data_IF_232942391652
#
_entry.id   IF_232942391652
#
_cell.length_a   1.000
_cell.length_b   1.000
_cell.length_c   1.000
_cell.angle_alpha   90.00
_cell.angle_beta   90.00
_cell.angle_gamma   90.00
#
_symmetry.space_group_name_H-M   'P 1'
#
loop_
_entity.id
_entity.type
_entity.pdbx_description
1 polymer ?
#
# COMPACT_ATOMS: atom_id res chain seq x y z
N UNK A 1 3.07 -23.82 2.42
CA UNK A 1 4.36 -23.94 1.35
C UNK A 1 3.45 -22.94 0.22
N UNK A 2 4.72 -22.07 -0.60
CA UNK A 2 4.38 -21.00 -1.59
C UNK A 2 4.05 -22.28 -2.73
N UNK A 3 3.10 -22.59 -3.54
CA UNK A 3 3.23 -23.21 -4.73
C UNK A 3 3.17 -22.39 -5.91
N UNK A 4 4.29 -22.12 -6.34
CA UNK A 4 4.65 -21.37 -7.63
C UNK A 4 4.13 -22.20 -9.11
N UNK A 5 3.71 -22.19 -10.16
CA UNK A 5 3.23 -22.93 -10.88
C UNK A 5 4.04 -22.48 -12.46
N UNK A 6 4.57 -22.72 -13.41
CA UNK A 6 5.53 -22.30 -14.38
C UNK A 6 4.17 -22.96 -15.47
N UNK A 7 3.35 -22.28 -16.09
CA UNK A 7 2.68 -22.54 -17.40
C UNK A 7 2.68 -21.86 -18.79
N UNK A 8 2.94 -22.20 -19.69
CA UNK A 8 2.14 -21.96 -20.80
C UNK A 8 1.53 -21.66 -21.30
N UNK A 9 1.03 -21.57 -22.54
CA UNK A 9 0.16 -20.19 -22.85
C UNK A 9 -0.90 -20.73 -23.16
N UNK A 10 -1.01 -22.20 -23.37
CA UNK A 10 -2.46 -23.26 -23.17
C UNK A 10 -2.98 -22.98 -21.88
N UNK A 11 -1.77 -23.46 -21.03
CA UNK A 11 -2.10 -23.76 -19.69
C UNK A 11 -2.91 -22.53 -18.95
N UNK A 12 -2.33 -21.10 -19.49
CA UNK A 12 -2.47 -19.74 -19.04
C UNK A 12 -3.64 -19.29 -19.48
N UNK A 13 -3.80 -19.84 -20.62
CA UNK A 13 -5.38 -19.57 -21.34
C UNK A 13 -6.39 -20.05 -21.09
N UNK A 14 -6.27 -21.45 -20.58
CA UNK A 14 -7.19 -21.92 -19.52
C UNK A 14 -7.91 -21.24 -18.11
N UNK A 15 -6.65 -20.60 -17.86
CA UNK A 15 -7.29 -20.24 -16.82
C UNK A 15 -7.44 -18.20 -17.03
N UNK A 16 -7.34 -17.91 -17.87
CA UNK A 16 -7.62 -16.76 -18.18
C UNK A 16 -7.96 -16.84 -19.88
N UNK A 17 -9.29 -16.61 -19.76
CA UNK A 17 -8.99 -16.94 -21.45
C UNK A 17 -8.97 -15.48 -21.97
N UNK A 18 -8.78 -15.44 -23.26
CA UNK A 18 -7.72 -14.35 -23.96
C UNK A 18 -6.53 -13.72 -23.25
N UNK A 19 -5.91 -14.39 -22.88
CA UNK A 19 -4.40 -13.68 -21.79
C UNK A 19 -3.67 -14.34 -23.21
N UNK A 20 -3.04 -13.46 -23.77
CA UNK A 20 -1.64 -13.33 -24.15
C UNK A 20 -0.41 -13.34 -23.05
N UNK A 21 0.57 -14.63 -23.44
CA UNK A 21 1.69 -14.87 -22.97
C UNK A 21 2.99 -14.78 -23.41
N UNK A 22 3.44 -13.28 -23.79
CA UNK A 22 4.38 -13.71 -24.61
C UNK A 22 5.83 -14.63 -24.18
N UNK A 23 6.77 -15.10 -25.05
CA UNK A 23 7.56 -16.22 -24.80
C UNK A 23 7.12 -17.46 -23.95
N UNK A 24 5.86 -17.40 -24.66
CA UNK A 24 5.05 -19.15 -23.71
C UNK A 24 5.47 -19.24 -22.00
N UNK A 25 5.68 -18.29 -21.54
CA UNK A 25 6.28 -18.15 -20.14
C UNK A 25 5.41 -17.60 -19.14
N UNK A 26 4.18 -18.13 -18.35
CA UNK A 26 3.66 -17.40 -17.41
C UNK A 26 3.80 -17.98 -15.74
N UNK A 27 4.36 -17.07 -14.76
CA UNK A 27 4.26 -17.79 -13.15
C UNK A 27 2.99 -17.46 -12.52
N UNK A 28 2.58 -18.74 -12.42
CA UNK A 28 0.96 -18.72 -11.59
C UNK A 28 1.30 -18.94 -10.10
N UNK A 29 0.80 -18.33 -9.33
CA UNK A 29 0.64 -18.32 -7.92
C UNK A 29 -0.67 -18.71 -7.41
N UNK A 30 -1.77 -19.69 -7.41
CA UNK A 30 -2.88 -20.17 -6.76
C UNK A 30 -2.98 -19.50 -5.26
N UNK A 31 -2.40 -19.09 -4.63
CA UNK A 31 -2.60 -18.99 -3.05
C UNK A 31 -2.50 -17.35 -3.20
N UNK A 32 -2.04 -16.61 -4.19
CA UNK A 32 -2.03 -15.05 -4.74
C UNK A 32 -3.19 -14.57 -4.07
N UNK A 33 -3.83 -13.05 -3.82
CA UNK A 33 -4.86 -12.76 -3.47
C UNK A 33 -4.77 -11.18 -4.23
N UNK A 34 -5.76 -10.46 -4.24
CA UNK A 34 -6.39 -9.89 -5.10
C UNK A 34 -7.40 -9.26 -3.80
N UNK A 35 -7.26 -8.00 -3.53
CA UNK A 35 -8.10 -7.34 -2.03
C UNK A 35 -8.51 -6.08 -2.70
N UNK A 36 -9.75 -5.71 -2.18
CA UNK A 36 -10.48 -4.32 -2.98
C UNK A 36 -9.74 -3.58 -1.29
N UNK A 37 -8.84 -2.23 -1.61
CA UNK A 37 -8.45 -1.55 -0.57
C UNK A 37 -9.04 -1.10 0.49
N UNK A 38 -9.96 -0.55 -0.36
CA UNK A 38 -11.07 0.03 0.85
C UNK A 38 -12.19 -0.59 1.18
N UNK A 39 -12.37 -1.67 0.99
CA UNK A 39 -13.47 -2.42 1.82
C UNK A 39 -12.20 -3.41 2.49
N UNK A 40 -11.01 -3.34 2.67
CA UNK A 40 -9.89 -4.25 3.21
C UNK A 40 -9.58 -3.20 5.04
N UNK A 41 -9.04 -1.99 4.32
CA UNK A 41 -9.37 -0.87 5.86
C UNK A 41 -10.34 -0.84 5.99
N UNK A 42 -11.66 -0.50 5.81
CA UNK A 42 -12.89 -0.54 6.84
C UNK A 42 -13.14 -2.12 7.49
N UNK A 43 -12.58 -3.13 7.20
CA UNK A 43 -12.71 -4.34 7.14
C UNK A 43 -11.81 -4.55 8.56
N UNK A 44 -10.50 -4.16 8.90
CA UNK A 44 -9.76 -4.07 9.52
C UNK A 44 -9.93 -3.20 10.64
N UNK A 45 -10.48 -2.38 10.37
CA UNK A 45 -10.49 -1.03 10.88
C UNK A 45 -11.86 -1.52 12.09
N UNK A 46 -13.00 -2.74 11.42
CA UNK A 46 -13.82 -2.91 12.11
C UNK A 46 -13.39 -4.12 13.24
N UNK A 47 -12.31 -5.00 12.47
CA UNK A 47 -11.90 -6.05 13.47
C UNK A 47 -10.78 -5.27 14.77
N UNK A 48 -10.31 -4.27 14.71
CA UNK A 48 -9.73 -3.60 16.02
C UNK A 48 -11.09 -3.44 16.65
N UNK A 49 -11.92 -2.63 16.67
CA UNK A 49 -13.03 -2.07 16.75
C UNK A 49 -13.73 -3.44 17.86
N UNK A 50 -14.12 -4.42 16.86
CA UNK A 50 -14.54 -5.38 17.92
C UNK A 50 -13.92 -6.45 18.49
N UNK A 51 -12.05 -6.26 18.32
CA UNK A 51 -11.42 -7.05 19.02
C UNK A 51 -11.13 -6.01 20.77
N UNK A 52 -11.44 -4.59 20.58
CA UNK A 52 -11.23 -3.73 21.82
C UNK A 52 -12.74 -4.18 22.81
N UNK A 53 -13.71 -4.52 22.20
CA UNK A 53 -15.11 -4.75 23.03
C UNK A 53 -14.75 -6.11 23.75
N UNK A 54 -14.33 -7.01 23.09
CA UNK A 54 -14.09 -8.74 22.82
C UNK A 54 -13.24 -8.93 24.25
N UNK A 55 -12.29 -7.90 24.52
CA UNK A 55 -10.85 -7.57 25.40
C UNK A 55 -11.25 -6.67 26.54
N UNK A 56 -12.64 -6.60 26.49
CA UNK A 56 -12.77 -5.70 27.78
C UNK A 56 -13.64 -6.29 28.98
N UNK A 57 -12.64 -7.34 29.81
CA UNK A 57 -12.87 -8.02 30.75
C UNK A 57 -13.86 -7.63 32.03
N UNK A 58 -14.00 -6.06 32.08
CA UNK A 58 -15.02 -5.45 33.48
C UNK A 58 -14.55 -4.35 33.25
N UNK A 59 -15.82 -3.47 33.74
CA UNK A 59 -16.28 -2.17 33.79
C UNK A 59 -14.84 -1.22 33.63
N UNK A 60 -14.06 -1.75 34.99
CA UNK A 60 -12.65 -1.14 35.19
C UNK A 60 -11.43 -1.11 34.28
N UNK A 61 -11.49 -2.33 33.25
CA UNK A 61 -10.69 -2.38 32.56
C UNK A 61 -11.05 -2.47 30.81
N UNK A 62 -11.63 -1.04 31.04
CA UNK A 62 -12.49 -0.60 29.26
C UNK A 62 -11.36 -1.13 28.48
N UNK A 63 -11.44 -1.28 27.17
CA UNK A 63 -10.30 -0.99 26.40
C UNK A 63 -10.82 -0.22 25.04
N UNK A 64 -10.44 1.04 24.93
CA UNK A 64 -11.53 1.85 23.77
C UNK A 64 -10.70 2.05 23.04
N UNK A 65 -11.25 2.05 21.73
CA UNK A 65 -10.71 2.07 20.54
C UNK A 65 -11.37 3.48 19.62
N UNK A 66 -10.76 4.49 19.74
CA UNK A 66 -11.89 5.92 19.03
C UNK A 66 -11.13 6.60 17.97
N UNK A 67 -11.44 6.75 16.91
CA UNK A 67 -10.96 7.52 15.65
C UNK A 67 -11.58 9.13 15.96
N UNK A 68 -10.52 9.36 15.59
CA UNK A 68 -10.35 11.25 15.97
C UNK A 68 -10.24 12.06 14.52
N UNK A 69 -10.55 12.92 14.30
CA UNK A 69 -10.59 13.85 12.87
C UNK A 69 -9.84 15.19 13.93
N UNK A 70 -8.73 15.96 14.18
CA UNK A 70 -8.28 16.46 14.49
C UNK A 70 -6.91 17.26 13.85
N UNK A 71 -6.58 18.41 13.92
CA UNK A 71 -5.64 19.14 13.34
C UNK A 71 -4.57 19.37 14.72
N UNK A 72 -3.31 18.72 13.94
CA UNK A 72 -2.09 18.89 15.27
C UNK A 72 -1.05 19.71 13.77
N UNK A 73 -0.46 20.86 14.85
CA UNK A 73 0.69 20.94 14.19
C UNK A 73 2.32 21.00 14.04
N UNK A 74 2.18 19.85 15.35
CA UNK A 74 3.84 19.28 15.90
C UNK A 74 3.49 17.81 16.80
N UNK A 75 4.27 16.99 16.51
CA UNK A 75 4.21 15.59 17.81
C UNK A 75 3.74 16.38 19.16
N UNK A 76 4.37 17.67 19.40
CA UNK A 76 4.22 17.42 21.19
C UNK A 76 3.14 17.86 21.29
N UNK A 77 2.25 18.25 20.88
CA UNK A 77 0.59 18.10 21.09
C UNK A 77 0.01 16.77 21.26
N UNK A 78 0.94 15.94 21.44
CA UNK A 78 0.50 14.64 21.55
C UNK A 78 0.77 14.03 22.83
N UNK A 79 2.04 14.76 23.56
CA UNK A 79 2.82 13.79 24.21
C UNK A 79 2.32 13.85 25.60
N UNK A 80 1.43 14.53 25.89
CA UNK A 80 0.58 14.85 27.17
C UNK A 80 -0.30 13.59 27.14
N UNK A 81 -0.84 13.65 26.51
CA UNK A 81 -2.06 12.37 26.34
C UNK A 81 -2.03 11.32 26.11
N UNK A 82 -0.87 10.71 25.97
CA UNK A 82 -0.60 9.21 25.68
C UNK A 82 0.93 8.74 25.67
N UNK A 83 1.14 7.93 26.40
CA UNK A 83 2.52 7.24 26.34
C UNK A 83 3.22 6.36 24.83
N UNK A 84 2.25 6.28 23.90
CA UNK A 84 3.09 5.79 22.87
C UNK A 84 2.43 6.72 21.60
N UNK A 85 3.15 6.98 20.65
CA UNK A 85 2.38 7.44 19.58
C UNK A 85 3.10 7.09 17.93
N UNK A 86 2.52 5.85 17.15
CA UNK A 86 2.93 5.46 15.98
C UNK A 86 2.21 6.47 14.86
N UNK A 87 3.34 6.85 13.90
CA UNK A 87 3.03 7.56 12.90
C UNK A 87 3.41 6.80 11.48
N UNK A 88 1.93 6.74 11.07
CA UNK A 88 1.81 6.01 10.15
C UNK A 88 1.24 7.05 8.88
N UNK A 89 1.89 8.44 8.08
CA UNK A 89 1.17 9.32 7.90
C UNK A 89 1.25 9.03 6.24
N UNK A 90 2.28 8.29 5.53
CA UNK A 90 2.64 7.35 4.43
C UNK A 90 3.55 8.03 3.71
N UNK A 91 3.19 9.22 2.45
CA UNK A 91 3.82 10.38 1.37
C UNK A 91 3.52 11.17 2.17
N UNK A 92 3.02 11.66 3.19
CA UNK A 92 2.80 13.11 4.29
C UNK A 92 3.48 12.84 5.08
N UNK A 93 4.52 12.03 5.82
CA UNK A 93 5.59 12.07 6.72
C UNK A 93 5.80 13.15 6.79
N UNK A 94 6.43 13.88 5.80
CA UNK A 94 7.58 15.00 6.03
C UNK A 94 6.50 16.25 6.12
N UNK A 95 5.20 15.98 6.04
CA UNK A 95 4.24 17.42 6.65
C UNK A 95 4.72 17.61 8.08
N UNK A 96 5.16 16.77 8.98
CA UNK A 96 5.29 17.16 10.09
C UNK A 96 6.86 17.57 10.46
N UNK A 97 6.65 19.15 11.09
CA UNK A 97 8.23 19.82 11.19
C UNK A 97 9.62 18.79 11.89
N UNK A 98 8.74 17.66 12.63
CA UNK A 98 10.15 17.40 13.21
C UNK A 98 10.45 16.06 12.51
N UNK A 99 9.86 15.92 11.61
CA UNK A 99 10.32 14.32 10.41
C UNK A 99 10.51 15.07 9.20
N UNK A 100 10.54 16.62 8.78
CA UNK A 100 10.60 17.40 7.46
C UNK A 100 12.37 17.31 7.06
N UNK A 101 12.69 16.17 5.94
CA UNK A 101 14.18 15.98 5.67
C UNK A 101 14.77 14.72 6.98
N UNK A 102 14.37 14.42 7.55
CA UNK A 102 14.84 13.28 8.22
C UNK A 102 14.74 11.86 7.81
N UNK A 103 13.69 11.85 7.17
CA UNK A 103 13.23 10.28 6.45
C UNK A 103 13.76 9.87 5.33
N UNK A 104 14.68 8.74 5.06
CA UNK A 104 14.69 8.81 3.75
C UNK A 104 14.26 8.39 2.74
N UNK A 105 13.07 8.89 2.20
CA UNK A 105 11.61 8.36 1.16
C UNK A 105 12.08 9.49 0.40
N UNK A 106 11.73 8.25 -0.71
CA UNK A 106 11.67 9.41 -2.13
C UNK A 106 9.55 9.18 -2.47
N UNK A 107 9.42 10.60 -3.34
CA UNK A 107 8.60 10.47 -3.22
C UNK A 107 8.04 9.88 -4.69
N UNK A 108 6.84 8.99 -5.09
CA UNK A 108 6.17 8.62 -6.37
C UNK A 108 4.82 8.68 -7.01
N UNK A 109 4.19 9.47 -7.43
CA UNK A 109 2.89 9.44 -7.56
C UNK A 109 2.86 8.41 -8.55
N UNK A 110 1.71 7.89 -8.80
CA UNK A 110 1.36 6.79 -9.45
C UNK A 110 -0.17 6.96 -9.79
N UNK A 111 -0.86 7.26 -11.19
CA UNK A 111 -2.01 6.72 -11.67
C UNK A 111 -2.71 6.14 -12.45
N UNK A 112 -3.91 5.33 -12.10
CA UNK A 112 -4.23 4.11 -11.86
C UNK A 112 -5.52 4.91 -13.07
N UNK A 113 -5.83 3.39 -13.82
CA UNK A 113 -7.04 3.72 -14.85
C UNK A 113 -8.26 2.77 -14.69
N UNK A 114 -9.09 2.95 -14.22
CA UNK A 114 -10.29 1.94 -14.18
C UNK A 114 -11.15 2.01 -15.06
N UNK A 115 -11.64 0.33 -15.65
CA UNK A 115 -12.42 0.25 -16.64
C UNK A 115 -13.17 -0.82 -16.51
N UNK A 116 -14.41 -1.06 -17.10
CA UNK A 116 -16.22 -1.59 -17.03
C UNK A 116 -16.11 -2.47 -18.47
N UNK A 117 -16.01 -3.36 -17.61
CA UNK A 117 -16.70 -4.31 -18.97
C UNK A 117 -18.22 -3.79 -19.43
N UNK A 118 -18.57 -4.32 -20.44
CA UNK A 118 -19.49 -3.86 -20.96
C UNK A 118 -21.10 -4.28 -21.03
N UNK A 119 -22.22 -3.92 -20.37
CA UNK A 119 -23.15 -4.12 -20.00
C UNK A 119 -23.38 -5.67 -20.83
N UNK A 120 -23.16 -5.81 -22.17
CA UNK A 120 -24.08 -6.46 -22.79
C UNK A 120 -22.78 -7.47 -23.20
N UNK A 121 -22.02 -8.07 -22.68
CA UNK A 121 -20.89 -9.03 -22.52
C UNK A 121 -21.26 -10.15 -22.02
N UNK A 122 -21.39 -11.17 -22.52
CA UNK A 122 -21.21 -12.60 -21.59
C UNK A 122 -20.06 -13.02 -20.82
N UNK A 123 -19.02 -12.53 -20.78
CA UNK A 123 -17.79 -12.71 -20.28
C UNK A 123 -17.90 -11.65 -18.58
N UNK A 124 -18.25 -12.64 -17.40
CA UNK A 124 -18.59 -11.97 -16.39
C UNK A 124 -17.43 -13.33 -15.42
N UNK A 125 -16.32 -12.24 -14.88
CA UNK A 125 -15.35 -13.13 -13.96
C UNK A 125 -16.12 -13.43 -13.46
N UNK A 126 -15.78 -14.45 -12.30
CA UNK A 126 -16.86 -15.20 -10.98
C UNK A 126 -15.71 -13.91 -9.73
N UNK A 127 -16.01 -14.97 -8.48
CA UNK A 127 -14.96 -14.62 -7.33
C UNK A 127 -13.72 -14.66 -7.59
N UNK A 128 -13.14 -14.90 -8.10
CA UNK A 128 -12.06 -15.46 -8.60
C UNK A 128 -11.15 -14.77 -9.88
N UNK A 129 -11.67 -13.66 -9.99
CA UNK A 129 -11.03 -12.56 -11.16
C UNK A 129 -9.42 -12.50 -11.13
N UNK A 130 -8.77 -12.51 -11.91
CA UNK A 130 -7.48 -12.90 -12.16
C UNK A 130 -7.02 -11.85 -11.62
N UNK A 131 -5.68 -11.73 -10.97
CA UNK A 131 -4.43 -10.11 -11.12
C UNK A 131 -3.44 -10.75 -11.96
N UNK A 132 -3.30 -9.85 -12.77
CA UNK A 132 -2.24 -10.11 -13.95
C UNK A 132 -1.39 -8.97 -13.92
N UNK A 133 -0.24 -9.69 -13.42
CA UNK A 133 1.33 -8.64 -13.34
C UNK A 133 2.17 -8.79 -14.75
N UNK A 134 2.24 -7.50 -15.33
CA UNK A 134 3.15 -7.69 -16.24
C UNK A 134 3.86 -6.16 -16.15
N UNK A 135 4.06 -5.23 -17.58
CA UNK A 135 4.79 -3.69 -17.60
C UNK A 135 3.11 -3.03 -16.72
N UNK A 136 1.74 -3.37 -17.41
CA UNK A 136 1.33 -2.97 -16.44
C UNK A 136 0.08 -3.88 -15.94
N UNK A 137 0.42 -3.72 -14.59
CA UNK A 137 -0.72 -4.76 -13.90
C UNK A 137 -2.35 -4.70 -14.16
N UNK A 138 -3.23 -5.45 -13.81
CA UNK A 138 -4.44 -5.40 -14.27
C UNK A 138 -4.95 -6.53 -12.73
N UNK A 139 -6.04 -5.55 -11.80
CA UNK A 139 -6.18 -6.08 -11.36
C UNK A 139 -7.92 -5.94 -10.93
N UNK A 140 -8.77 -7.28 -10.93
CA UNK A 140 -9.90 -7.16 -11.36
C UNK A 140 -10.67 -6.78 -10.03
N UNK A 141 -11.67 -6.33 -9.80
CA UNK A 141 -12.32 -6.09 -8.30
C UNK A 141 -13.70 -6.62 -8.77
N UNK A 142 -13.90 -7.60 -8.23
CA UNK A 142 -15.04 -8.55 -9.24
C UNK A 142 -15.58 -8.80 -10.24
N UNK A 143 -16.62 -9.21 -10.73
CA UNK A 143 -17.06 -9.34 -12.23
C UNK A 143 -16.71 -8.86 -13.33
N UNK A 144 -16.72 -7.51 -13.20
CA UNK A 144 -16.88 -6.32 -14.63
C UNK A 144 -16.22 -5.14 -14.23
N UNK A 145 -15.73 -5.01 -13.17
CA UNK A 145 -14.12 -3.85 -12.74
C UNK A 145 -12.89 -4.48 -13.26
N UNK A 146 -12.15 -3.50 -13.24
CA UNK A 146 -10.72 -3.79 -13.50
C UNK A 146 -10.04 -2.19 -13.26
N UNK A 147 -9.02 -2.66 -12.41
CA UNK A 147 -8.00 -0.97 -12.42
C UNK A 147 -6.75 -1.79 -12.67
N UNK A 148 -6.22 -0.59 -13.50
CA UNK A 148 -4.87 -0.93 -14.91
C UNK A 148 -3.82 -0.04 -14.13
N UNK A 149 -2.45 -0.35 -13.91
CA UNK A 149 -1.69 0.57 -13.42
C UNK A 149 -0.02 0.26 -13.24
N UNK A 150 0.32 0.56 -13.06
CA UNK A 150 0.17 2.70 -12.68
C UNK A 150 1.45 3.04 -13.47
N UNK A 151 1.35 4.42 -13.78
CA UNK A 151 2.31 5.22 -13.88
C UNK A 151 3.16 5.66 -13.09
N UNK A 152 4.26 6.07 -13.14
CA UNK A 152 5.36 6.34 -12.04
C UNK A 152 6.21 7.90 -12.04
N UNK A 153 5.91 9.05 -11.79
CA UNK A 153 6.34 10.19 -11.50
C UNK A 153 6.58 10.51 -10.27
N UNK A 154 8.16 10.23 -10.50
CA UNK A 154 9.05 10.30 -9.17
C UNK A 154 9.67 11.92 -8.95
N UNK A 155 9.74 12.54 -7.46
CA UNK A 155 9.86 13.69 -6.98
C UNK A 155 8.32 14.30 -6.49
N UNK A 156 7.43 13.99 -6.85
CA UNK A 156 6.28 14.28 -7.58
C UNK A 156 5.76 15.00 -5.45
N UNK A 157 5.63 15.87 -5.44
CA UNK A 157 5.07 16.55 -4.42
C UNK A 157 3.17 16.81 -4.70
N UNK A 158 2.73 16.50 -5.36
CA UNK A 158 1.41 16.58 -5.72
C UNK A 158 0.65 15.05 -5.01
N UNK A 159 0.03 15.72 -3.94
CA UNK A 159 -0.50 14.49 -2.88
C UNK A 159 -2.32 14.37 -3.35
N UNK A 160 -2.32 15.38 -3.89
CA UNK A 160 -4.16 15.47 -4.93
C UNK A 160 -4.74 13.98 -5.29
N UNK A 161 -5.33 13.10 -4.57
CA UNK A 161 -6.25 12.02 -5.05
C UNK A 161 -6.60 12.49 -6.32
N UNK A 162 -7.14 13.47 -6.85
CA UNK A 162 -7.71 13.89 -7.89
C UNK A 162 -7.48 13.79 -9.75
N UNK A 163 -7.07 13.42 -10.84
CA UNK A 163 -6.83 13.53 -11.83
C UNK A 163 -7.27 14.44 -13.08
N UNK A 164 -6.70 15.26 -13.84
CA UNK A 164 -7.23 16.36 -14.52
C UNK A 164 -7.70 15.47 -16.13
N UNK A 165 -8.78 15.67 -16.45
CA UNK A 165 -8.81 14.92 -18.08
C UNK A 165 -7.51 14.57 -19.01
N UNK A 166 -6.81 16.09 -19.00
CA UNK A 166 -5.60 15.79 -19.51
C UNK A 166 -4.48 14.74 -18.66
N UNK A 167 -3.90 14.45 -17.47
CA UNK A 167 -3.82 13.60 -16.49
C UNK A 167 -4.02 12.26 -16.97
N UNK A 168 -5.37 12.01 -17.36
CA UNK A 168 -6.36 10.80 -17.41
C UNK A 168 -5.57 10.39 -19.11
N UNK A 169 -5.81 11.24 -19.93
CA UNK A 169 -5.46 11.38 -20.87
C UNK A 169 -4.41 10.40 -21.14
N UNK A 170 -2.99 11.32 -20.57
CA UNK A 170 -1.95 10.91 -20.96
C UNK A 170 -1.75 9.26 -20.29
N UNK A 171 -2.00 9.13 -19.14
CA UNK A 171 -2.17 7.82 -18.29
C UNK A 171 -2.34 6.55 -19.01
N UNK A 172 -3.65 7.07 -19.89
CA UNK A 172 -3.98 6.01 -20.54
C UNK A 172 -3.53 5.97 -21.95
N UNK A 173 -3.09 6.42 -22.57
CA UNK A 173 -2.21 6.44 -23.74
C UNK A 173 -0.77 5.56 -23.30
N UNK A 174 -0.29 5.97 -21.90
CA UNK A 174 0.84 4.85 -21.55
C UNK A 174 0.06 3.60 -20.97
N UNK A 175 -0.88 3.14 -20.26
CA UNK A 175 -1.20 1.65 -19.66
C UNK A 175 -1.60 1.15 -20.51
N UNK A 176 -3.15 1.69 -21.59
CA UNK A 176 -4.06 0.62 -22.02
C UNK A 176 -3.14 0.04 -23.42
N UNK A 177 -1.62 0.59 -23.75
CA UNK A 177 -0.82 -0.48 -25.05
C UNK A 177 -0.42 -1.43 -24.25
N UNK A 178 0.39 -1.04 -22.76
CA UNK A 178 0.77 -2.07 -22.14
C UNK A 178 -0.53 -3.50 -21.90
N UNK A 179 -1.50 -2.72 -21.25
CA UNK A 179 -2.61 -3.71 -20.30
C UNK A 179 -2.72 -4.69 -21.91
N UNK A 180 -3.54 -4.17 -23.09
CA UNK A 180 -3.60 -4.63 -24.44
C UNK A 180 -2.69 -5.83 -24.99
N UNK A 181 -1.15 -5.81 -24.71
CA UNK A 181 -0.47 -6.49 -24.72
C UNK A 181 -0.22 -7.75 -24.28
N UNK A 182 -1.22 -7.94 -22.97
CA UNK A 182 -1.07 -9.17 -22.17
C UNK A 182 -2.77 -9.42 -21.94
N UNK A 183 -3.51 -8.22 -22.09
CA UNK A 183 -5.00 -8.80 -22.15
C UNK A 183 -5.83 -7.80 -23.01
N UNK A 184 -5.65 -8.48 -24.28
CA UNK A 184 -6.13 -7.29 -25.41
C UNK A 184 -7.74 -7.28 -25.54
N UNK A 185 -8.40 -8.26 -25.13
CA UNK A 185 -9.83 -7.74 -24.79
C UNK A 185 -9.74 -6.35 -23.82
N UNK A 186 -9.46 -5.88 -22.93
CA UNK A 186 -9.34 -4.53 -22.02
C UNK A 186 -9.71 -3.57 -23.04
N UNK A 187 -9.14 -3.22 -24.64
CA UNK A 187 -9.53 -2.80 -24.84
C UNK A 187 -10.90 -2.18 -25.85
N UNK A 188 -11.46 -3.04 -25.39
CA UNK A 188 -13.36 -3.29 -25.68
C UNK A 188 -13.59 -2.65 -24.44
N UNK A 189 -13.51 -2.28 -23.47
CA UNK A 189 -13.39 -1.91 -22.17
C UNK A 189 -13.87 -0.99 -22.08
N UNK A 190 -15.19 0.03 -21.48
CA UNK A 190 -15.39 1.60 -21.01
C UNK A 190 -14.28 1.70 -19.94
N UNK A 191 -13.88 2.76 -19.99
CA UNK A 191 -13.04 3.69 -19.13
C UNK A 191 -13.95 4.04 -18.35
N UNK A 192 -13.52 4.18 -16.90
CA UNK A 192 -14.87 4.85 -15.70
C UNK A 192 -14.10 5.75 -15.59
N UNK A 193 -12.46 6.19 -15.09
CA UNK A 193 -12.27 6.83 -14.37
C UNK A 193 -10.49 6.56 -14.13
N UNK A 194 -9.80 7.87 -13.81
CA UNK A 194 -8.85 7.55 -13.79
C UNK A 194 -8.29 8.48 -12.05
N UNK A 195 -7.49 7.48 -11.28
CA UNK A 195 -7.16 8.02 -9.99
C UNK A 195 -5.91 8.17 -9.62
N UNK A 196 -5.50 8.80 -8.78
CA UNK A 196 -3.68 9.12 -8.30
C UNK A 196 -3.51 9.03 -6.76
N UNK A 197 -2.21 8.08 -6.51
CA UNK A 197 -1.63 8.23 -5.09
C UNK A 197 -0.46 8.23 -5.15
N UNK A 198 0.26 8.83 -3.77
CA UNK A 198 1.27 9.10 -3.77
C UNK A 198 1.96 7.69 -3.33
N UNK A 199 2.89 7.49 -3.42
CA UNK A 199 4.14 6.63 -2.76
C UNK A 199 5.13 6.90 -2.11
N UNK A 200 5.46 6.77 -0.29
CA UNK A 200 6.47 6.85 -0.39
C UNK A 200 7.71 5.96 -0.30
N UNK A 201 8.06 6.08 -1.30
CA UNK A 201 9.44 4.90 -1.60
C UNK A 201 10.39 5.07 -0.58
N UNK A 202 10.47 3.94 -0.12
CA UNK A 202 11.90 3.49 0.79
C UNK A 202 13.33 3.69 0.36
N UNK A 203 14.01 3.51 0.62
CA UNK A 203 15.99 3.52 0.39
C UNK A 203 15.49 1.95 -0.87
N UNK A 204 16.33 1.87 -1.62
CA UNK A 204 16.86 0.23 -2.13
C UNK A 204 18.05 -0.21 -1.14
N UNK A 205 18.09 -1.16 -0.67
CA UNK A 205 19.47 -1.72 -0.13
C UNK A 205 19.53 -3.02 -1.14
N UNK A 206 20.33 -3.94 -0.07
CA UNK A 206 21.11 -5.45 -0.23
C UNK A 206 19.33 -5.78 -0.34
N UNK A 207 18.64 -6.02 0.79
CA UNK A 207 17.48 -6.37 1.31
C UNK A 207 16.09 -5.84 0.71
N UNK A 208 16.07 -5.11 -0.48
CA UNK A 208 15.07 -4.57 -1.31
C UNK A 208 14.91 -3.51 -0.79
N UNK A 209 13.72 -2.97 -0.87
CA UNK A 209 13.29 -1.45 -0.58
C UNK A 209 11.99 -1.97 0.77
N UNK A 210 12.36 -2.16 2.01
CA UNK A 210 12.08 -2.39 3.16
C UNK A 210 11.26 -1.56 3.52
N UNK A 211 10.02 -1.34 4.39
CA UNK A 211 9.47 -0.34 5.03
C UNK A 211 10.33 0.18 5.86
N UNK A 212 10.27 1.23 6.80
CA UNK A 212 10.96 2.34 8.05
C UNK A 212 9.94 1.90 9.05
N UNK A 213 10.81 1.27 9.67
CA UNK A 213 10.19 0.86 11.33
C UNK A 213 11.01 1.60 12.65
N UNK A 214 10.57 1.61 13.47
CA UNK A 214 11.50 2.36 14.73
C UNK A 214 10.79 3.59 16.02
N UNK A 215 11.47 3.35 16.70
CA UNK A 215 11.75 4.25 17.24
C UNK A 215 12.39 5.82 16.89
N UNK A 216 11.25 6.95 17.31
CA UNK A 216 12.13 8.09 16.44
C UNK A 216 13.07 9.15 17.51
N UNK A 217 12.36 8.86 18.89
CA UNK A 217 12.77 9.87 19.88
C UNK A 217 14.41 10.31 19.62
N UNK A 218 15.32 9.57 19.24
CA UNK A 218 16.57 9.67 18.81
C UNK A 218 16.56 10.50 17.27
N UNK A 219 15.61 10.91 16.82
CA UNK A 219 15.59 10.98 15.32
C UNK A 219 14.73 12.60 15.18
N UNK A 220 13.88 12.79 16.57
CA UNK A 220 13.07 14.29 16.72
C UNK A 220 14.32 14.99 17.41
N UNK A 221 14.91 14.09 18.24
CA UNK A 221 16.02 15.14 19.29
C UNK A 221 15.26 15.90 20.14
N UNK A 222 14.08 15.46 20.44
CA UNK A 222 13.63 16.19 22.02
C UNK A 222 12.78 15.19 22.93
N UNK A 223 13.45 15.51 23.78
CA UNK A 223 12.89 14.58 24.68
C UNK A 223 11.74 14.95 26.06
N UNK A 224 10.67 13.61 25.38
CA UNK A 224 9.61 13.55 25.34
C UNK A 224 9.56 12.60 26.32
N UNK A 225 7.78 12.31 27.47
CA UNK A 225 7.71 11.44 28.00
C UNK A 225 6.78 10.76 27.31
N UNK A 226 6.46 10.90 25.85
CA UNK A 226 5.78 9.76 25.16
C UNK A 226 6.99 9.46 23.84
N UNK A 227 6.87 8.23 23.76
CA UNK A 227 7.44 7.32 22.90
C UNK A 227 7.16 7.36 21.67
N UNK A 228 7.58 7.99 20.44
CA UNK A 228 7.07 8.14 19.04
C UNK A 228 8.02 7.25 17.91
N UNK A 229 7.20 6.33 17.67
CA UNK A 229 7.47 4.92 16.66
C UNK A 229 6.79 5.67 15.30
N UNK A 230 7.75 4.86 14.24
CA UNK A 230 7.42 4.73 12.90
C UNK A 230 6.49 3.64 12.40
N UNK A 231 6.07 3.59 11.24
CA UNK A 231 5.74 2.93 10.30
C UNK A 231 5.49 3.74 9.15
N UNK A 232 6.49 3.73 8.10
CA UNK A 232 6.58 4.27 6.80
C UNK A 232 7.51 3.69 5.78
N UNK A 233 7.40 4.25 4.56
CA UNK A 233 8.23 3.81 3.40
C UNK A 233 7.59 2.45 3.22
N UNK A 234 6.23 2.38 3.00
CA UNK A 234 5.26 0.96 2.36
C UNK A 234 5.27 0.74 1.25
N UNK A 235 5.86 2.38 0.14
CA UNK A 235 6.23 1.97 -1.07
C UNK A 235 4.81 1.27 -1.80
N UNK A 236 4.84 0.86 -3.13
CA UNK A 236 4.30 -0.02 -3.97
C UNK A 236 3.64 -1.90 -3.49
N UNK A 237 4.05 -2.06 -2.03
CA UNK A 237 4.36 -3.10 -1.71
C UNK A 237 3.55 -2.91 -0.32
N UNK A 238 3.17 -1.80 0.05
CA UNK A 238 2.41 -1.65 1.38
C UNK A 238 1.30 -2.76 1.76
N UNK A 239 0.77 -3.11 1.10
CA UNK A 239 -0.73 -4.06 1.24
C UNK A 239 0.19 -5.51 1.82
N UNK A 240 1.60 -5.93 1.03
CA UNK A 240 2.61 -6.91 1.41
C UNK A 240 2.45 -7.00 2.85
N UNK A 241 3.21 -5.81 3.38
CA UNK A 241 4.14 -5.82 4.35
C UNK A 241 3.23 -5.38 6.01
N UNK A 242 2.05 -4.29 5.41
CA UNK A 242 1.27 -3.83 6.49
C UNK A 242 1.30 -4.91 7.74
N UNK A 243 0.69 -6.21 7.78
CA UNK A 243 0.55 -7.01 8.74
C UNK A 243 1.81 -7.41 9.21
N UNK A 244 2.75 -7.04 8.76
CA UNK A 244 4.02 -7.58 9.37
C UNK A 244 4.65 -6.64 10.17
N UNK A 245 4.75 -5.72 9.67
CA UNK A 245 5.00 -4.45 9.95
C UNK A 245 3.90 -3.70 11.12
N UNK A 246 3.19 -3.76 10.69
CA UNK A 246 2.09 -3.51 12.18
C UNK A 246 2.22 -4.34 13.35
N UNK A 247 2.64 -5.92 13.00
CA UNK A 247 2.67 -6.47 14.45
C UNK A 247 4.14 -6.56 14.97
N UNK A 248 5.21 -6.26 14.37
CA UNK A 248 6.19 -6.06 14.77
C UNK A 248 6.44 -4.85 15.84
N UNK A 249 5.98 -3.55 15.43
CA UNK A 249 5.81 -2.27 15.83
C UNK A 249 5.17 -1.96 16.75
N UNK A 250 3.70 -2.87 16.93
CA UNK A 250 3.06 -2.93 17.88
C UNK A 250 3.72 -3.88 19.06
N UNK A 251 4.45 -5.11 19.14
CA UNK A 251 5.08 -5.46 19.72
C UNK A 251 6.54 -4.64 20.57
N UNK A 252 6.93 -4.69 19.46
CA UNK A 252 8.10 -3.08 20.06
C UNK A 252 7.30 -2.02 21.15
N UNK A 253 6.68 -1.18 20.45
CA UNK A 253 5.80 -0.31 21.48
C UNK A 253 5.37 -0.86 22.88
N UNK A 254 4.90 -1.94 22.45
CA UNK A 254 4.64 -2.55 24.05
C UNK A 254 5.48 -2.64 24.88
N UNK A 255 6.08 -3.40 24.36
CA UNK A 255 7.16 -3.72 25.41
C UNK A 255 8.24 -2.67 25.30
N UNK A 256 8.27 -1.40 24.98
CA UNK A 256 9.46 -0.17 25.34
C UNK A 256 10.14 -0.81 24.37
N UNK A 257 10.78 -1.59 23.52
CA UNK A 257 11.54 -2.39 22.81
C UNK A 257 12.12 -1.87 21.28
N UNK A 258 12.49 -1.29 20.87
CA UNK A 258 13.42 -0.91 19.45
C UNK A 258 13.90 -2.43 18.89
N UNK A 259 14.85 -3.45 19.95
CA UNK A 259 15.44 -4.39 19.84
C UNK A 259 14.43 -5.60 18.89
N UNK A 260 13.19 -5.80 19.37
CA UNK A 260 11.99 -5.82 18.98
C UNK A 260 11.74 -5.98 17.68
N UNK A 261 12.09 -5.16 16.65
CA UNK A 261 11.93 -5.15 15.33
C UNK A 261 13.38 -5.28 14.77
N UNK A 262 13.53 -6.51 13.66
CA UNK A 262 14.64 -7.03 12.96
C UNK A 262 15.47 -5.35 12.50
N UNK A 263 17.18 -5.63 12.21
CA UNK A 263 17.53 -4.96 11.91
C UNK A 263 17.53 -3.82 11.19
N UNK A 264 17.09 -4.80 10.00
CA UNK A 264 16.48 -4.31 8.49
C UNK A 264 15.80 -3.15 8.33
N UNK A 265 14.85 -3.37 9.27
CA UNK A 265 13.55 -2.08 9.50
C UNK A 265 14.37 -0.97 9.97
N UNK A 266 15.26 -1.36 10.90
CA UNK A 266 15.73 -0.21 11.85
C UNK A 266 16.91 0.62 11.04
N UNK A 267 17.77 0.02 10.14
CA UNK A 267 19.18 0.37 9.66
C UNK A 267 18.77 1.65 9.20
N UNK A 268 17.82 2.25 8.52
CA UNK A 268 17.76 3.21 7.60
C UNK A 268 18.00 4.59 8.46
N UNK A 269 18.01 4.45 9.99
CA UNK A 269 18.52 5.57 10.35
C UNK A 269 20.60 5.87 10.52
N UNK A 270 20.90 4.75 9.88
CA UNK A 270 22.25 5.14 10.40
C UNK A 270 22.92 5.21 8.21
N UNK A 271 21.53 5.48 7.09
CA UNK A 271 21.71 6.02 6.53
C UNK A 271 21.96 7.48 6.28
N UNK A 272 23.12 8.30 5.89
CA UNK A 272 22.98 9.48 6.44
C UNK A 272 21.89 9.92 5.06
N UNK A 273 21.47 10.92 5.50
CA UNK A 273 19.96 11.64 4.57
C UNK A 273 20.67 12.14 3.71
N UNK A 274 20.80 11.74 2.37
CA UNK A 274 21.39 12.04 1.49
C UNK A 274 20.67 13.90 0.82
N UNK A 275 21.24 14.39 0.77
CA UNK A 275 20.96 15.76 0.80
C UNK A 275 20.47 16.26 -1.09
#
# INVERSE_FOLDING_TARGET
MLSLQVLDSDAAQRLIPGLRVPLNLAIYMPLALNINPKKYLQALFLACQNMAKETSVSPSELKEFSLYNKHIDNLQQLSGDYDAVIICLGGKASSLPELTNKLPLRTCRGVIAEFKLPSDTAEKYGSQSPSILSDAWLAFQGPCTVSVGSTWQWKSDNHDPSVSDEEARTAMEELLPKASAVYPGISKWDYVRARAGIRAMPPLTANGSLPLLGCLNDVIGERSNCAFWLVGGLGARGLLYHGLAGKLTAKAVISSDENMIPSEFTCWKAIKASR
#
